data_IF_202578576454
#
_entry.id   IF_202578576454
#
_cell.length_a   1.000
_cell.length_b   1.000
_cell.length_c   1.000
_cell.angle_alpha   90.00
_cell.angle_beta   90.00
_cell.angle_gamma   90.00
#
_symmetry.space_group_name_H-M   'P 1'
#
loop_
_entity.id
_entity.type
_entity.pdbx_description
1 polymer ?
#
# COMPACT_ATOMS: atom_id res chain seq x y z
N UNK A 1 -13.07 29.17 13.00
CA UNK A 1 -14.30 29.01 13.43
C UNK A 1 -14.98 30.22 13.88
N UNK A 2 -13.93 31.09 15.00
CA UNK A 2 -14.60 32.44 15.45
C UNK A 2 -15.33 33.36 14.22
N UNK A 3 -15.04 33.54 12.91
CA UNK A 3 -15.58 34.11 12.26
C UNK A 3 -16.82 33.87 11.93
N UNK A 4 -17.03 32.54 11.39
CA UNK A 4 -18.06 32.18 11.63
C UNK A 4 -19.43 32.31 12.95
N UNK A 5 -19.16 32.04 14.15
CA UNK A 5 -19.60 32.49 15.18
C UNK A 5 -20.17 33.83 15.18
N UNK A 6 -19.26 34.98 14.77
CA UNK A 6 -19.08 36.33 15.05
C UNK A 6 -20.40 36.78 13.83
N UNK A 7 -20.03 36.04 12.56
CA UNK A 7 -21.10 35.88 11.13
C UNK A 7 -22.79 35.62 11.84
N UNK A 8 -23.04 34.52 12.92
CA UNK A 8 -24.14 33.99 13.10
C UNK A 8 -24.25 34.84 14.11
N UNK A 9 -23.73 35.46 15.12
CA UNK A 9 -24.41 36.18 16.11
C UNK A 9 -25.05 37.83 15.96
N UNK A 10 -24.44 38.30 14.51
CA UNK A 10 -24.57 39.28 13.22
C UNK A 10 -25.87 39.19 13.50
N UNK A 11 -26.27 37.72 12.50
CA UNK A 11 -27.58 37.71 12.36
C UNK A 11 -28.71 37.71 13.41
N UNK A 12 -28.87 37.01 14.42
CA UNK A 12 -29.54 36.96 15.31
C UNK A 12 -29.99 38.27 16.00
N UNK A 13 -28.81 39.25 15.93
CA UNK A 13 -29.22 40.38 16.02
C UNK A 13 -29.90 41.67 15.19
N UNK A 14 -30.28 41.27 13.75
CA UNK A 14 -30.35 42.33 13.35
C UNK A 14 -31.69 41.89 11.80
N UNK A 15 -32.22 42.54 11.67
CA UNK A 15 -33.07 42.39 10.50
C UNK A 15 -32.72 42.36 8.78
N UNK A 16 -31.48 42.31 8.68
CA UNK A 16 -30.99 42.37 7.64
C UNK A 16 -30.46 41.17 6.61
N UNK A 17 -30.23 41.44 5.48
CA UNK A 17 -29.69 40.37 5.05
C UNK A 17 -28.26 40.14 4.52
N UNK A 18 -27.43 41.19 4.87
CA UNK A 18 -26.09 41.23 4.93
C UNK A 18 -25.24 39.94 5.69
N UNK A 19 -25.74 40.59 7.18
CA UNK A 19 -25.17 38.98 7.86
C UNK A 19 -25.54 37.13 7.47
N UNK A 20 -26.25 37.26 6.85
CA UNK A 20 -26.71 36.13 5.98
C UNK A 20 -25.70 35.88 4.96
N UNK A 21 -25.54 36.72 4.41
CA UNK A 21 -24.58 36.72 2.98
C UNK A 21 -23.17 36.38 3.70
N UNK A 22 -23.09 36.67 4.80
CA UNK A 22 -21.83 37.09 5.26
C UNK A 22 -21.74 35.39 5.68
N UNK A 23 -22.16 34.52 6.25
CA UNK A 23 -22.36 33.41 7.09
C UNK A 23 -22.54 32.33 5.84
N UNK A 24 -22.48 32.48 4.69
CA UNK A 24 -23.14 31.74 3.06
C UNK A 24 -21.65 31.55 2.98
N UNK A 25 -20.73 32.96 2.88
CA UNK A 25 -19.95 32.79 2.65
C UNK A 25 -18.83 32.05 2.93
N UNK A 26 -18.68 32.18 4.25
CA UNK A 26 -17.60 31.61 5.12
C UNK A 26 -18.10 29.79 5.31
N UNK A 27 -19.47 29.86 5.02
CA UNK A 27 -19.61 28.13 4.85
C UNK A 27 -18.87 27.69 3.25
N UNK A 28 -19.56 28.29 2.55
CA UNK A 28 -18.43 27.80 0.99
C UNK A 28 -17.08 27.98 1.37
N UNK A 29 -16.52 28.72 1.64
CA UNK A 29 -15.12 28.61 1.94
C UNK A 29 -14.20 27.07 3.02
N UNK A 30 -15.57 27.02 3.81
CA UNK A 30 -15.28 25.87 4.93
C UNK A 30 -15.12 24.67 3.67
N UNK A 31 -16.53 24.88 3.01
CA UNK A 31 -16.87 24.08 2.30
C UNK A 31 -15.65 23.39 1.33
N UNK A 32 -15.26 24.29 0.66
CA UNK A 32 -14.11 24.40 -0.27
C UNK A 32 -12.76 23.39 0.34
N UNK A 33 -12.42 24.51 1.72
CA UNK A 33 -11.28 23.52 1.99
C UNK A 33 -11.34 21.96 3.10
N UNK A 34 -12.94 21.82 3.29
CA UNK A 34 -12.93 20.42 3.35
C UNK A 34 -12.83 19.70 2.15
N UNK A 35 -13.35 20.03 0.88
CA UNK A 35 -13.44 19.16 -0.16
C UNK A 35 -11.85 19.13 -1.09
N UNK A 36 -11.00 20.03 -0.77
CA UNK A 36 -9.50 19.79 -0.74
C UNK A 36 -9.12 19.36 -0.26
N UNK A 37 -8.66 18.97 1.28
CA UNK A 37 -8.69 18.07 2.62
C UNK A 37 -8.76 16.69 1.64
N UNK A 38 -10.34 16.46 1.32
CA UNK A 38 -10.79 14.84 1.09
C UNK A 38 -9.97 14.88 -0.36
N UNK A 39 -9.93 15.88 -1.44
CA UNK A 39 -9.32 15.47 -2.30
C UNK A 39 -7.61 14.94 -2.58
N UNK A 40 -6.86 15.75 -1.66
CA UNK A 40 -5.78 15.58 -0.93
C UNK A 40 -5.53 13.78 -0.45
N UNK A 41 -6.41 13.77 0.60
CA UNK A 41 -6.38 12.62 1.50
C UNK A 41 -6.90 11.25 0.30
N UNK A 42 -7.64 11.52 -0.11
CA UNK A 42 -7.89 10.38 -1.29
C UNK A 42 -6.75 9.94 -2.02
N UNK A 43 -6.42 10.93 -3.10
CA UNK A 43 -4.93 11.02 -4.06
C UNK A 43 -3.72 10.60 -3.02
N UNK A 44 -3.47 10.74 -1.58
CA UNK A 44 -2.50 9.68 -0.81
C UNK A 44 -2.95 8.79 -0.56
N UNK A 45 -4.02 8.19 -0.30
CA UNK A 45 -4.28 6.71 -0.25
C UNK A 45 -4.34 5.88 -1.77
N UNK A 46 -4.67 6.72 -2.71
CA UNK A 46 -4.48 5.92 -4.18
C UNK A 46 -3.12 5.89 -3.95
N UNK A 47 -2.14 6.39 -3.93
CA UNK A 47 -0.82 6.39 -4.13
C UNK A 47 -0.16 5.43 -3.24
N UNK A 48 -0.71 5.13 -1.75
CA UNK A 48 0.14 3.95 -0.93
C UNK A 48 -0.93 2.89 -1.20
N UNK A 49 -2.13 2.95 -1.55
CA UNK A 49 -2.84 1.44 -2.46
C UNK A 49 -1.10 1.07 -3.81
N UNK A 50 -1.04 1.70 -4.68
CA UNK A 50 -0.17 1.67 -5.41
C UNK A 50 0.92 1.25 -5.37
N UNK A 51 1.52 1.79 -3.95
CA UNK A 51 2.55 1.09 -4.01
C UNK A 51 2.86 -0.18 -2.91
N UNK A 52 1.55 -0.47 -2.43
CA UNK A 52 1.00 -2.03 -1.76
C UNK A 52 0.76 -2.80 -2.80
N UNK A 53 0.81 -2.63 -4.10
CA UNK A 53 0.37 -3.16 -5.40
C UNK A 53 1.81 -3.76 -5.60
N UNK A 54 2.81 -2.74 -5.66
CA UNK A 54 3.90 -3.08 -6.25
C UNK A 54 4.68 -4.11 -5.57
N UNK A 55 4.17 -3.41 -3.49
CA UNK A 55 4.97 -4.54 -3.27
C UNK A 55 4.66 -6.07 -3.49
N UNK A 56 3.68 -6.18 -3.20
CA UNK A 56 2.76 -7.35 -3.13
C UNK A 56 3.46 -8.33 -4.29
N UNK A 57 3.02 -7.15 -5.84
CA UNK A 57 3.45 -7.99 -7.03
C UNK A 57 5.51 -8.41 -6.50
N UNK A 58 6.29 -8.07 -5.87
CA UNK A 58 7.52 -7.95 -5.62
C UNK A 58 7.54 -9.09 -4.75
N UNK A 59 6.90 -9.34 -3.61
CA UNK A 59 6.79 -9.91 -2.23
C UNK A 59 6.03 -11.24 -2.48
N UNK A 60 5.14 -11.44 -3.79
CA UNK A 60 4.61 -12.90 -3.99
C UNK A 60 5.32 -13.51 -4.01
N UNK A 61 5.92 -15.22 -3.52
CA UNK A 61 6.35 -15.92 -3.70
C UNK A 61 6.34 -16.66 -5.05
N UNK A 62 6.63 -16.63 -6.17
CA UNK A 62 6.01 -16.71 -7.44
C UNK A 62 6.16 -18.40 -7.60
N UNK A 63 6.47 -18.79 -6.81
CA UNK A 63 6.73 -20.21 -6.36
C UNK A 63 6.79 -20.84 -4.90
N UNK A 64 6.55 -21.58 -4.72
CA UNK A 64 6.88 -21.87 -4.05
C UNK A 64 8.53 -23.12 -3.63
N UNK A 65 9.01 -22.58 -2.21
CA UNK A 65 10.46 -23.60 -2.51
C UNK A 65 10.27 -25.14 -2.95
N UNK A 66 11.25 -25.46 -3.84
CA UNK A 66 11.93 -26.84 -3.98
C UNK A 66 12.31 -27.80 -3.77
N UNK A 67 13.00 -27.23 -2.68
CA UNK A 67 13.62 -27.73 -1.52
C UNK A 67 12.95 -28.24 -0.12
N UNK A 68 11.26 -27.61 -0.44
CA UNK A 68 11.00 -28.43 0.77
C UNK A 68 9.48 -28.57 0.31
N UNK A 69 9.09 -29.70 1.29
CA UNK A 69 7.75 -30.27 0.53
C UNK A 69 6.64 -29.49 0.77
N UNK A 70 5.48 -29.53 0.73
CA UNK A 70 4.06 -28.65 1.12
C UNK A 70 4.19 -28.37 2.71
N UNK A 71 4.26 -30.11 3.14
CA UNK A 71 4.00 -29.43 4.89
C UNK A 71 5.19 -28.98 5.73
N UNK A 72 6.32 -28.53 4.71
CA UNK A 72 7.61 -28.24 5.87
C UNK A 72 7.65 -26.64 4.92
N UNK A 73 6.69 -26.05 4.13
CA UNK A 73 6.72 -24.81 3.48
C UNK A 73 5.45 -23.97 3.75
N UNK A 74 5.15 -24.03 5.40
CA UNK A 74 3.82 -23.55 5.74
C UNK A 74 3.58 -21.64 5.73
N UNK A 75 5.21 -21.34 5.81
CA UNK A 75 5.14 -19.90 4.98
C UNK A 75 5.10 -19.72 3.64
N UNK A 76 5.63 -20.18 2.87
CA UNK A 76 5.29 -20.19 1.49
C UNK A 76 6.70 -19.40 0.76
N UNK A 77 7.81 -19.74 1.28
CA UNK A 77 8.96 -19.02 1.10
C UNK A 77 9.67 -19.52 -0.04
N UNK A 78 10.04 -18.61 -0.63
CA UNK A 78 10.78 -19.30 -1.88
C UNK A 78 12.44 -20.26 -1.48
N UNK A 79 12.37 -21.02 -2.51
CA UNK A 79 13.84 -21.53 -2.57
C UNK A 79 15.12 -20.50 -2.39
N UNK A 80 15.34 -19.31 -2.98
CA UNK A 80 16.32 -18.89 -2.27
C UNK A 80 16.73 -18.38 -0.81
N UNK A 81 15.34 -18.07 -0.16
CA UNK A 81 15.42 -18.19 1.36
C UNK A 81 14.96 -19.32 2.22
N UNK A 82 15.12 -20.17 1.26
CA UNK A 82 14.81 -21.63 2.05
C UNK A 82 15.48 -21.78 3.22
N UNK A 83 14.76 -21.96 5.04
CA UNK A 83 15.86 -21.97 6.03
C UNK A 83 16.60 -22.95 6.19
N UNK A 84 16.15 -24.33 5.29
CA UNK A 84 17.08 -25.34 5.63
C UNK A 84 18.32 -25.30 5.09
N UNK A 85 18.26 -24.13 4.12
CA UNK A 85 19.78 -23.96 2.98
C UNK A 85 19.71 -22.39 2.91
N UNK A 86 20.03 -22.08 4.38
CA UNK A 86 20.48 -20.60 4.40
C UNK A 86 21.45 -19.91 3.28
N UNK A 87 22.82 -20.78 3.19
CA UNK A 87 23.85 -20.33 2.52
C UNK A 87 23.73 -20.65 1.26
N UNK A 88 24.12 -19.68 0.08
CA UNK A 88 23.94 -20.11 -1.19
C UNK A 88 24.47 -21.01 -1.95
N UNK A 89 25.72 -22.00 -1.17
CA UNK A 89 26.49 -22.99 -2.05
C UNK A 89 25.58 -24.24 -1.55
N UNK A 90 25.17 -23.90 -0.07
CA UNK A 90 23.85 -25.48 0.27
C UNK A 90 22.93 -25.48 -0.50
N UNK A 91 22.42 -24.51 -1.05
CA UNK A 91 21.31 -24.41 -1.89
C UNK A 91 22.01 -24.92 -3.43
N UNK A 92 23.23 -24.35 -3.60
CA UNK A 92 23.47 -25.04 -4.69
C UNK A 92 23.71 -25.94 -4.93
N UNK A 93 24.32 -26.87 -3.86
CA UNK A 93 24.29 -28.24 -3.61
C UNK A 93 23.49 -29.38 -3.74
N UNK A 94 22.35 -28.29 -2.80
CA UNK A 94 20.90 -28.85 -3.02
C UNK A 94 19.90 -29.11 -4.81
N UNK A 95 20.56 -28.11 -5.13
CA UNK A 95 19.77 -28.15 -6.65
C UNK A 95 20.40 -28.89 -7.72
N UNK A 96 21.68 -28.60 -7.36
CA UNK A 96 22.78 -30.13 -7.93
C UNK A 96 22.31 -31.97 -8.14
N UNK A 97 22.19 -31.61 -6.58
CA UNK A 97 21.46 -32.88 -6.31
C UNK A 97 20.34 -33.63 -6.48
N UNK A 98 19.50 -32.30 -6.90
CA UNK A 98 17.78 -33.05 -7.62
C UNK A 98 17.94 -32.56 -9.15
N UNK A 99 19.60 -32.60 -9.66
CA UNK A 99 19.25 -32.32 -11.28
C UNK A 99 18.62 -30.84 -11.79
N UNK A 100 18.82 -30.17 -10.98
CA UNK A 100 18.09 -28.69 -11.14
C UNK A 100 18.90 -27.62 -11.86
N UNK A 101 19.16 -26.99 -12.20
CA UNK A 101 19.85 -25.91 -12.84
C UNK A 101 19.95 -24.62 -11.75
N UNK A 102 21.11 -24.66 -11.39
CA UNK A 102 21.87 -23.52 -10.03
C UNK A 102 21.08 -21.94 -10.08
N UNK A 103 20.83 -21.58 -11.79
CA UNK A 103 20.37 -20.23 -12.02
C UNK A 103 18.69 -20.11 -12.51
N UNK A 104 18.19 -21.51 -12.52
CA UNK A 104 17.19 -21.16 -12.83
C UNK A 104 15.50 -22.30 -11.83
N UNK A 105 16.38 -23.28 -11.30
CA UNK A 105 15.65 -23.66 -10.82
C UNK A 105 14.94 -24.64 -11.32
N UNK A 106 15.06 -24.82 -12.70
CA UNK A 106 14.56 -25.85 -13.70
C UNK A 106 15.32 -27.28 -14.02
N UNK A 107 14.66 -28.29 -14.48
CA UNK A 107 15.53 -29.23 -14.74
C UNK A 107 16.90 -28.80 -15.93
N UNK A 108 17.75 -29.57 -15.24
CA UNK A 108 19.29 -29.34 -16.28
C UNK A 108 18.77 -29.25 -17.13
N UNK A 109 19.74 -28.20 -17.65
CA UNK A 109 19.65 -27.91 -19.30
C UNK A 109 20.59 -28.80 -20.15
N UNK A 110 20.31 -29.84 -20.99
CA UNK A 110 21.80 -30.28 -22.14
C UNK A 110 22.73 -29.12 -22.45
N UNK A 111 23.84 -29.33 -21.97
CA UNK A 111 24.37 -28.30 -22.44
C UNK A 111 24.80 -28.16 -23.37
#
# INVERSE_FOLDING_TARGET
MSDLHAALAEMEQGNTILPIIRVLSVLIDKLDSLHNMVACSTGRLDRIEAALQVLRDRTLPKSPCIFCTIAENPDSHHSGRCPRFPDPVSRAVQASKMGLCECCLKPAHDN
#
